data_IF_859289470731
#
_entry.id   IF_859289470731
#
_cell.length_a   1.000
_cell.length_b   1.000
_cell.length_c   1.000
_cell.angle_alpha   90.00
_cell.angle_beta   90.00
_cell.angle_gamma   90.00
#
_symmetry.space_group_name_H-M   'P 1'
#
loop_
_entity.id
_entity.type
_entity.pdbx_description
1 polymer ?
#
# COMPACT_ATOMS: atom_id res chain seq x y z
N UNK A 1 -2.92 12.18 -10.19
CA UNK A 1 -3.50 11.57 -11.57
C UNK A 1 -4.95 11.85 -11.04
N UNK A 2 -5.61 11.82 -12.54
CA UNK A 2 -6.96 12.13 -12.18
C UNK A 2 -7.62 11.70 -11.11
N UNK A 3 -9.11 12.37 -10.68
CA UNK A 3 -9.70 11.92 -9.53
C UNK A 3 -10.90 10.72 -10.80
N UNK A 4 -10.94 10.70 -11.79
CA UNK A 4 -11.54 9.86 -12.69
C UNK A 4 -11.53 8.73 -13.37
N UNK A 5 -12.02 7.47 -13.28
CA UNK A 5 -11.31 6.09 -13.76
C UNK A 5 -11.31 5.75 -15.08
N UNK A 6 -12.24 6.86 -16.38
CA UNK A 6 -11.53 6.48 -17.58
C UNK A 6 -10.37 7.79 -17.97
N UNK A 7 -10.24 8.94 -17.13
CA UNK A 7 -9.52 9.72 -17.57
C UNK A 7 -7.73 9.23 -17.11
N UNK A 8 -7.56 8.92 -15.58
CA UNK A 8 -6.81 7.21 -15.34
C UNK A 8 -5.93 6.37 -16.20
N UNK A 9 -7.16 5.99 -16.69
CA UNK A 9 -6.53 4.53 -18.28
C UNK A 9 -6.69 4.88 -19.31
N UNK A 10 -6.66 6.11 -19.62
CA UNK A 10 -6.15 6.69 -21.15
C UNK A 10 -5.60 7.64 -20.82
N UNK A 11 -4.65 8.08 -19.94
CA UNK A 11 -3.22 8.36 -19.59
C UNK A 11 -2.28 7.63 -19.02
N UNK A 12 -2.54 6.17 -18.64
CA UNK A 12 -2.29 5.05 -18.57
C UNK A 12 -1.19 4.60 -19.68
N UNK A 13 -2.62 4.15 -20.84
CA UNK A 13 -2.47 3.88 -22.12
C UNK A 13 -1.68 4.80 -22.54
N UNK A 14 -1.60 5.88 -23.01
CA UNK A 14 -0.94 7.14 -23.57
C UNK A 14 0.81 6.87 -23.04
N UNK A 15 0.86 7.07 -22.32
CA UNK A 15 2.08 6.95 -21.18
C UNK A 15 2.64 5.78 -20.75
N UNK A 16 2.31 5.00 -20.61
CA UNK A 16 2.64 3.78 -20.17
C UNK A 16 2.98 2.60 -21.24
N UNK A 17 1.53 2.38 -21.89
CA UNK A 17 1.54 1.47 -22.91
C UNK A 17 2.21 1.74 -24.05
N UNK A 18 1.88 2.40 -24.65
CA UNK A 18 2.35 3.19 -25.96
C UNK A 18 3.61 3.45 -26.16
N UNK A 19 4.49 3.83 -25.21
CA UNK A 19 5.75 3.84 -25.08
C UNK A 19 6.68 2.70 -24.55
N UNK A 20 6.01 1.94 -23.38
CA UNK A 20 6.61 0.58 -23.84
C UNK A 20 6.41 -0.84 -24.38
N UNK A 21 5.38 -0.54 -25.24
CA UNK A 21 5.24 -0.86 -26.52
C UNK A 21 6.50 -0.91 -27.52
N UNK A 22 6.87 0.27 -28.08
CA UNK A 22 7.66 0.83 -28.51
C UNK A 22 9.35 0.17 -28.08
N UNK A 23 9.31 0.91 -26.68
CA UNK A 23 10.82 0.22 -26.01
C UNK A 23 11.04 -1.03 -26.12
N UNK A 24 9.85 -1.66 -25.89
CA UNK A 24 10.37 -3.35 -25.71
C UNK A 24 9.84 -3.83 -27.45
N UNK A 25 9.59 -3.49 -28.61
CA UNK A 25 9.60 -3.70 -30.17
C UNK A 25 11.32 -3.60 -30.36
N UNK A 26 11.65 -2.40 -29.62
CA UNK A 26 13.14 -2.07 -30.34
C UNK A 26 14.17 -2.78 -29.58
N UNK A 27 13.45 -3.35 -28.31
CA UNK A 27 14.66 -4.25 -27.49
C UNK A 27 14.39 -5.53 -28.32
N UNK A 28 13.21 -6.01 -28.84
CA UNK A 28 13.10 -7.65 -29.36
C UNK A 28 14.48 -7.24 -30.91
N UNK A 29 13.96 -6.01 -31.59
CA UNK A 29 14.55 -5.90 -33.18
C UNK A 29 16.53 -5.49 -32.48
N UNK A 30 16.84 -5.14 -31.77
CA UNK A 30 18.44 -4.95 -30.88
C UNK A 30 18.86 -6.53 -30.31
N UNK A 31 18.17 -7.78 -30.36
CA UNK A 31 18.09 -8.38 -29.67
C UNK A 31 18.46 -8.46 -28.28
N UNK A 32 17.86 -7.45 -27.59
CA UNK A 32 17.41 -7.19 -26.06
C UNK A 32 16.52 -7.73 -25.43
N UNK A 33 16.33 -8.73 -24.72
CA UNK A 33 15.13 -8.84 -23.61
C UNK A 33 13.81 -7.49 -23.13
N UNK A 34 12.52 -7.54 -24.04
CA UNK A 34 11.50 -7.01 -23.67
C UNK A 34 11.24 -6.88 -22.11
N UNK A 35 11.30 -6.04 -21.09
CA UNK A 35 10.63 -6.23 -19.85
C UNK A 35 9.57 -5.48 -19.68
N UNK A 36 9.39 -3.89 -20.40
CA UNK A 36 8.40 -3.23 -19.74
C UNK A 36 6.89 -3.11 -19.69
N UNK A 37 6.20 -4.28 -20.94
CA UNK A 37 4.93 -4.94 -21.05
C UNK A 37 4.35 -5.97 -19.40
N UNK A 38 5.96 -6.38 -19.21
CA UNK A 38 5.94 -7.81 -18.69
C UNK A 38 5.59 -6.79 -17.23
N UNK A 39 6.76 -5.69 -16.95
CA UNK A 39 6.82 -4.75 -15.65
C UNK A 39 5.18 -4.26 -15.66
N UNK A 40 4.54 -3.82 -16.36
CA UNK A 40 3.36 -3.28 -16.04
C UNK A 40 2.14 -3.88 -16.18
N UNK A 41 2.41 -5.15 -16.27
CA UNK A 41 1.48 -6.17 -16.22
C UNK A 41 0.93 -6.95 -14.16
N UNK A 42 2.59 -6.75 -14.03
CA UNK A 42 2.75 -7.12 -12.81
C UNK A 42 1.82 -5.87 -11.88
N UNK A 43 2.65 -4.95 -12.30
CA UNK A 43 1.83 -3.92 -11.67
C UNK A 43 0.51 -3.22 -11.82
N UNK A 44 -0.10 -3.65 -12.32
CA UNK A 44 -1.49 -3.45 -12.50
C UNK A 44 -2.11 -4.56 -11.62
N UNK A 45 -1.70 -6.22 -12.00
CA UNK A 45 -2.03 -6.76 -11.35
C UNK A 45 -1.91 -6.72 -9.19
N UNK A 46 -0.90 -5.93 -9.46
CA UNK A 46 -0.18 -6.11 -8.38
C UNK A 46 -1.65 -4.71 -7.41
N UNK A 47 -1.58 -3.75 -7.83
CA UNK A 47 -2.41 -2.27 -7.84
C UNK A 47 -3.83 -2.99 -7.56
N UNK A 48 -4.41 -4.09 -9.03
CA UNK A 48 -5.60 -4.59 -8.53
C UNK A 48 -6.09 -5.09 -7.12
N UNK A 49 -5.02 -6.11 -7.01
CA UNK A 49 -5.48 -6.97 -5.36
C UNK A 49 -5.27 -5.48 -4.06
N UNK A 50 -3.97 -4.52 -4.30
CA UNK A 50 -3.56 -3.56 -2.87
C UNK A 50 -5.05 -2.66 -3.48
N UNK A 51 -6.02 -2.61 -4.14
CA UNK A 51 -6.75 -1.82 -4.26
C UNK A 51 -8.14 -1.59 -3.21
N UNK A 52 -8.13 -3.35 -2.85
CA UNK A 52 -9.34 -3.60 -1.99
C UNK A 52 -8.86 -2.91 -0.23
N UNK A 53 -7.74 -3.12 -0.07
CA UNK A 53 -6.98 -3.27 1.16
C UNK A 53 -6.77 -1.66 1.51
N UNK A 54 -6.05 -0.84 0.55
CA UNK A 54 -5.86 0.43 0.77
C UNK A 54 -6.79 1.59 0.13
N UNK A 55 -7.62 1.44 -0.52
CA UNK A 55 -8.53 2.55 -0.92
C UNK A 55 -9.96 2.44 -0.57
N UNK A 56 -10.27 0.86 -0.04
CA UNK A 56 -11.63 0.52 0.83
C UNK A 56 -11.83 1.25 2.46
N UNK A 57 -12.09 2.32 2.65
CA UNK A 57 -12.73 2.63 3.76
C UNK A 57 -12.66 1.05 4.61
N UNK A 58 -12.23 1.18 6.17
CA UNK A 58 -12.33 -0.10 6.63
C UNK A 58 -12.94 0.47 8.07
N UNK A 59 -13.75 -0.14 8.80
CA UNK A 59 -14.52 0.53 10.15
C UNK A 59 -13.69 -0.60 10.87
N UNK A 60 -12.66 -0.20 11.84
CA UNK A 60 -12.40 -1.39 12.87
C UNK A 60 -12.96 -1.25 14.17
N UNK A 61 -13.84 -1.58 14.30
CA UNK A 61 -14.66 -1.90 15.52
C UNK A 61 -13.63 -2.95 16.93
N UNK A 62 -13.11 -1.82 18.19
CA UNK A 62 -12.06 -2.28 18.85
C UNK A 62 -13.02 -2.30 20.31
N UNK A 63 -14.76 -2.45 20.47
CA UNK A 63 -15.21 -2.21 22.10
C UNK A 63 -14.38 -3.06 23.12
N UNK A 64 -14.18 -4.54 21.96
CA UNK A 64 -13.49 -5.49 23.28
C UNK A 64 -12.77 -5.05 24.05
N UNK A 65 -11.79 -4.29 23.29
CA UNK A 65 -10.10 -3.87 23.67
C UNK A 65 -10.30 -2.50 24.74
N UNK A 66 -11.57 -1.65 24.26
CA UNK A 66 -11.60 -0.15 25.21
C UNK A 66 -12.25 -1.15 26.49
N UNK A 67 -12.87 -1.82 26.53
CA UNK A 67 -13.55 -2.41 27.85
C UNK A 67 -12.55 -2.79 28.28
N UNK A 68 -11.29 -4.15 27.84
CA UNK A 68 -10.93 -4.72 28.42
C UNK A 68 -9.40 -3.56 29.20
N UNK A 69 -9.09 -2.49 28.63
CA UNK A 69 -8.47 -1.64 29.14
C UNK A 69 -8.94 -1.08 30.29
N UNK A 70 -10.78 -0.71 30.36
CA UNK A 70 -10.75 0.04 31.69
C UNK A 70 -10.88 -1.24 32.76
N UNK A 71 -11.11 -2.39 32.62
CA UNK A 71 -10.91 -3.76 33.55
C UNK A 71 -9.50 -4.12 34.04
N UNK A 72 -8.71 -3.98 33.27
CA UNK A 72 -7.25 -4.36 33.72
C UNK A 72 -6.61 -3.08 34.61
N UNK A 73 -5.70 -3.31 35.61
CA UNK A 73 -5.77 -2.73 36.89
C UNK A 73 -4.52 -1.73 36.19
N UNK A 74 -4.34 -0.31 36.84
CA UNK A 74 -3.77 0.45 36.83
C UNK A 74 -2.37 0.13 36.38
N UNK A 75 -1.71 -0.95 37.09
CA UNK A 75 -0.48 -1.77 37.54
C UNK A 75 -0.48 -2.21 36.11
N UNK A 76 -1.42 -3.11 35.68
CA UNK A 76 -1.15 -4.44 33.91
C UNK A 76 -0.96 -3.02 33.20
N UNK A 77 -2.11 -2.12 33.44
CA UNK A 77 -1.78 -0.86 32.09
C UNK A 77 -0.59 0.08 32.04
N UNK A 78 -0.02 -0.40 32.99
CA UNK A 78 1.60 0.64 32.97
C UNK A 78 2.50 -0.23 32.46
N UNK A 79 2.38 -1.86 32.95
CA UNK A 79 3.04 -2.61 32.29
C UNK A 79 2.82 -3.23 31.04
N UNK A 80 1.79 -3.09 30.45
CA UNK A 80 1.39 -3.35 29.23
C UNK A 80 0.71 -2.27 28.47
N UNK A 81 1.39 -1.75 27.20
CA UNK A 81 1.27 -0.66 26.34
C UNK A 81 0.64 -1.17 24.82
N UNK A 82 -0.93 -1.53 25.70
CA UNK A 82 -1.81 -1.65 24.34
C UNK A 82 -2.89 -0.51 23.77
N UNK A 83 -2.32 0.17 24.63
CA UNK A 83 -3.48 1.24 24.39
C UNK A 83 -3.34 1.66 23.29
N UNK A 84 -3.68 1.99 22.18
CA UNK A 84 -3.64 3.22 20.45
C UNK A 84 -3.18 3.96 20.79
N UNK A 85 -4.39 4.68 21.87
CA UNK A 85 -4.63 6.41 21.90
C UNK A 85 -3.45 6.76 22.47
N UNK A 86 -2.32 6.08 23.10
CA UNK A 86 -1.11 6.84 23.99
C UNK A 86 0.08 6.56 22.82
N UNK A 87 0.05 5.89 22.16
CA UNK A 87 1.24 5.33 21.29
C UNK A 87 1.51 6.65 20.20
N UNK A 88 2.44 7.07 20.67
CA UNK A 88 3.67 7.83 19.09
C UNK A 88 3.85 6.93 18.04
N UNK A 89 2.88 7.20 16.77
CA UNK A 89 2.55 6.54 15.48
C UNK A 89 4.67 7.06 15.00
N UNK A 90 4.90 8.04 15.12
CA UNK A 90 6.07 8.70 14.79
C UNK A 90 7.18 7.99 15.27
N UNK A 91 7.16 8.08 16.94
CA UNK A 91 8.11 7.22 17.58
C UNK A 91 8.25 5.19 16.99
N UNK A 92 6.98 4.65 17.26
CA UNK A 92 6.77 3.60 16.69
C UNK A 92 7.27 3.47 15.04
N UNK A 93 6.98 4.56 13.88
CA UNK A 93 7.22 4.09 12.79
C UNK A 93 9.25 3.78 12.78
N UNK A 94 9.62 5.39 13.38
CA UNK A 94 11.31 5.23 13.69
C UNK A 94 11.91 4.32 14.04
N UNK A 95 11.38 3.50 15.04
CA UNK A 95 11.86 2.28 15.47
C UNK A 95 11.65 1.35 14.98
N UNK A 96 10.59 1.16 14.60
CA UNK A 96 10.49 -0.38 13.30
C UNK A 96 11.14 0.03 12.04
N UNK A 97 11.35 0.88 11.30
CA UNK A 97 11.82 1.26 10.49
C UNK A 97 13.57 0.34 11.00
N UNK A 98 13.89 1.11 11.53
CA UNK A 98 15.16 1.34 12.49
C UNK A 98 15.24 -0.80 13.23
N UNK A 99 14.62 -1.55 13.27
CA UNK A 99 14.20 -2.90 13.22
C UNK A 99 14.39 -2.87 14.94
N UNK A 100 14.08 -2.24 15.48
CA UNK A 100 14.02 -2.42 17.20
C UNK A 100 12.82 -2.47 18.06
#
# INVERSE_FOLDING_TARGET
LSKHKFEYQILCFILHIIPGFIIDSLAKLTGRKPLLMEGYRKMHKFADVIYYFSLKPWTFNDNNTRYLIQKVSKLDQTLFRFDLTKLSWDEYFKKHLLGI
#
